data_IF_389322157266
#
_entry.id   IF_389322157266
#
_cell.length_a   1.000
_cell.length_b   1.000
_cell.length_c   1.000
_cell.angle_alpha   90.00
_cell.angle_beta   90.00
_cell.angle_gamma   90.00
#
_symmetry.space_group_name_H-M   'P 1'
#
loop_
_entity.id
_entity.type
_entity.pdbx_description
1 polymer ?
#
# COMPACT_ATOMS: atom_id res chain seq x y z
N UNK A 1 -14.30 18.01 12.83
CA UNK A 1 -13.50 16.25 12.38
C UNK A 1 -13.52 16.13 10.82
N UNK A 2 -13.34 16.58 10.35
CA UNK A 2 -13.52 16.61 8.40
C UNK A 2 -13.71 14.91 8.05
N UNK A 3 -14.79 15.04 7.56
CA UNK A 3 -14.77 13.19 6.74
C UNK A 3 -14.30 12.96 5.51
N UNK A 4 -13.42 14.05 5.21
CA UNK A 4 -13.04 13.96 3.93
C UNK A 4 -11.32 13.29 3.95
N UNK A 5 -10.71 13.55 5.17
CA UNK A 5 -9.38 12.90 5.77
C UNK A 5 -9.68 11.76 6.00
N UNK A 6 -10.73 11.15 7.28
CA UNK A 6 -10.69 9.77 7.11
C UNK A 6 -11.05 9.31 6.12
N UNK A 7 -12.02 9.53 5.14
CA UNK A 7 -12.12 8.58 3.82
C UNK A 7 -10.99 8.52 3.23
N UNK A 8 -9.75 9.33 3.13
CA UNK A 8 -8.76 9.53 1.98
C UNK A 8 -7.83 8.42 2.77
N UNK A 9 -7.86 8.19 4.13
CA UNK A 9 -7.18 7.34 5.01
C UNK A 9 -7.53 5.85 4.60
N UNK A 10 -8.36 5.94 4.48
CA UNK A 10 -8.96 4.18 4.60
C UNK A 10 -8.81 3.82 3.24
N UNK A 11 -9.13 4.97 2.41
CA UNK A 11 -8.85 4.03 0.39
C UNK A 11 -7.16 3.73 0.40
N UNK A 12 -6.52 5.19 1.02
CA UNK A 12 -5.25 4.99 0.65
C UNK A 12 -4.37 3.28 1.64
N UNK A 13 -5.17 3.27 3.11
CA UNK A 13 -4.97 1.94 3.48
C UNK A 13 -5.22 0.64 2.64
N UNK A 14 -6.44 0.34 2.04
CA UNK A 14 -7.17 -0.63 0.98
C UNK A 14 -6.01 -0.49 -0.23
N UNK A 15 -5.65 0.24 -0.70
CA UNK A 15 -4.52 0.08 -1.79
C UNK A 15 -3.22 -0.47 -1.18
N UNK A 16 -2.83 0.07 -0.43
CA UNK A 16 -1.86 -0.47 0.59
C UNK A 16 -1.99 -2.09 0.81
N UNK A 17 -2.83 -2.40 1.28
CA UNK A 17 -2.97 -3.67 1.63
C UNK A 17 -3.23 -4.69 0.31
N UNK A 18 -3.96 -4.27 -0.91
CA UNK A 18 -3.99 -5.04 -1.89
C UNK A 18 -2.80 -5.10 -2.33
N UNK A 19 -1.57 -3.90 -2.81
CA UNK A 19 -0.11 -4.10 -2.92
C UNK A 19 0.81 -5.32 -2.42
N UNK A 20 0.57 -5.40 -1.18
CA UNK A 20 0.90 -6.13 -0.77
C UNK A 20 0.76 -7.59 -0.64
N UNK A 21 -0.76 -8.06 -0.80
CA UNK A 21 -0.96 -8.76 -1.20
C UNK A 21 -0.72 -9.64 -2.77
N UNK A 22 -0.94 -8.31 -3.65
CA UNK A 22 0.10 -8.37 -5.00
C UNK A 22 1.07 -9.36 -4.81
N UNK A 23 2.23 -8.49 -3.60
CA UNK A 23 3.70 -8.81 -3.67
C UNK A 23 3.73 -10.15 -3.52
N UNK A 24 3.02 -10.55 -2.44
CA UNK A 24 2.50 -11.76 -1.98
C UNK A 24 2.26 -13.31 -2.57
N UNK A 25 1.47 -12.82 -3.52
CA UNK A 25 0.71 -13.69 -4.43
C UNK A 25 1.23 -14.10 -5.84
N UNK A 26 2.40 -13.17 -6.39
CA UNK A 26 2.91 -12.77 -7.85
C UNK A 26 3.85 -12.11 -7.54
N UNK A 27 4.51 -11.35 -7.44
CA UNK A 27 5.94 -10.80 -7.63
C UNK A 27 6.19 -9.25 -7.01
N UNK A 28 7.31 -8.69 -6.63
CA UNK A 28 7.49 -7.53 -6.26
C UNK A 28 7.07 -6.82 -7.38
N UNK A 29 7.77 -7.15 -8.84
CA UNK A 29 7.10 -6.38 -9.76
C UNK A 29 5.65 -6.21 -10.18
N UNK A 30 4.87 -6.87 -10.17
CA UNK A 30 3.48 -6.43 -10.24
C UNK A 30 3.30 -5.66 -8.82
N UNK A 31 3.52 -6.08 -7.87
CA UNK A 31 2.98 -4.77 -6.99
C UNK A 31 3.59 -3.55 -7.12
N UNK A 32 4.63 -3.04 -7.58
CA UNK A 32 4.89 -1.83 -8.01
C UNK A 32 4.51 -1.32 -9.05
N UNK A 33 4.08 -2.07 -9.85
CA UNK A 33 3.19 -1.69 -10.82
C UNK A 33 1.44 -1.29 -10.73
N UNK A 34 1.13 -2.18 -9.68
CA UNK A 34 -0.51 -2.11 -9.16
C UNK A 34 -0.34 -0.86 -8.55
N UNK A 35 0.49 -0.56 -7.42
CA UNK A 35 0.96 0.98 -6.79
C UNK A 35 0.95 1.92 -7.87
N UNK A 36 1.83 1.91 -8.64
CA UNK A 36 1.92 3.20 -9.61
C UNK A 36 0.63 3.30 -10.56
N UNK A 37 -0.16 2.46 -10.53
CA UNK A 37 -1.27 2.42 -11.50
C UNK A 37 -2.65 3.21 -10.31
N UNK A 38 -2.42 3.04 -9.27
CA UNK A 38 -3.01 3.64 -8.34
C UNK A 38 -2.50 5.37 -7.80
N UNK A 39 -1.34 5.73 -8.47
CA UNK A 39 -0.89 7.26 -8.31
C UNK A 39 -0.27 7.14 -6.57
N UNK A 40 0.45 5.99 -6.34
CA UNK A 40 1.32 5.58 -5.01
C UNK A 40 2.45 6.28 -5.68
N UNK A 41 3.19 7.45 -4.72
CA UNK A 41 3.90 7.66 -4.52
C UNK A 41 5.58 6.62 -4.61
N UNK A 42 6.39 6.61 -5.17
CA UNK A 42 7.40 5.86 -5.07
C UNK A 42 8.47 5.45 -3.84
N UNK A 43 8.22 6.59 -2.85
CA UNK A 43 8.55 6.64 -1.44
C UNK A 43 7.26 5.96 -0.30
N UNK A 44 6.47 5.80 -1.07
CA UNK A 44 5.75 5.04 -0.24
C UNK A 44 5.48 3.07 -0.68
N UNK A 45 5.85 3.09 -2.15
CA UNK A 45 5.65 2.21 -2.72
C UNK A 45 6.98 1.18 -1.83
N UNK A 46 8.19 1.93 -1.47
CA UNK A 46 9.53 1.36 -1.33
C UNK A 46 9.24 0.87 -0.10
N UNK A 47 8.35 1.79 1.13
CA UNK A 47 8.27 1.77 2.52
C UNK A 47 7.72 0.34 2.56
N UNK A 48 5.94 0.19 1.50
CA UNK A 48 5.23 -0.59 1.47
C UNK A 48 5.86 -2.36 1.11
N UNK A 49 6.92 -2.22 0.38
CA UNK A 49 7.32 -3.51 -0.33
C UNK A 49 8.47 -3.54 0.39
N UNK A 50 8.89 -2.81 0.84
CA UNK A 50 10.73 -3.50 1.51
C UNK A 50 10.68 -3.47 3.13
N UNK A 51 9.17 -2.86 3.45
CA UNK A 51 9.10 -3.25 5.61
C UNK A 51 7.80 -3.65 5.53
N UNK A 52 7.32 -4.74 4.58
CA UNK A 52 6.02 -5.25 5.32
C UNK A 52 5.86 -6.19 6.50
N UNK A 53 6.56 -6.33 7.29
CA UNK A 53 6.83 -6.75 8.38
C UNK A 53 6.52 -5.66 9.78
N UNK A 54 6.84 -4.38 9.11
CA UNK A 54 6.29 -3.23 10.38
C UNK A 54 5.29 -2.82 10.19
N UNK A 55 4.40 -3.26 9.15
CA UNK A 55 3.04 -2.90 9.33
C UNK A 55 2.23 -4.14 10.19
N UNK A 56 2.81 -5.45 10.07
CA UNK A 56 2.02 -6.69 10.78
C UNK A 56 1.93 -6.65 12.19
N UNK A 57 3.49 -6.10 12.72
CA UNK A 57 3.67 -5.74 14.16
C UNK A 57 2.62 -4.59 14.54
N UNK A 58 1.28 -4.34 14.03
CA UNK A 58 0.61 -3.00 14.59
C UNK A 58 -0.61 -3.22 13.91
N UNK A 59 -0.67 -4.55 13.66
CA UNK A 59 -2.11 -5.24 13.42
C UNK A 59 -2.81 -5.96 14.24
#
# INVERSE_FOLDING_TARGET
MDAGEARTDVRQRVIVDDGIAVQSNANTMCAVEYLRSRNVACAVIERVLLEPARRRASQ
#
